data_IF_295680565423
#
_entry.id   IF_295680565423
#
_cell.length_a   1.000
_cell.length_b   1.000
_cell.length_c   1.000
_cell.angle_alpha   90.00
_cell.angle_beta   90.00
_cell.angle_gamma   90.00
#
_symmetry.space_group_name_H-M   'P 1'
#
loop_
_entity.id
_entity.type
_entity.pdbx_description
1 polymer ?
#
# COMPACT_ATOMS: atom_id res chain seq x y z
N UNK A 1 19.55 -28.52 -18.93
CA UNK A 1 19.86 -27.19 -17.77
C UNK A 1 19.87 -27.73 -16.81
N UNK A 2 20.34 -27.50 -16.18
CA UNK A 2 20.81 -28.01 -14.68
C UNK A 2 19.69 -27.48 -13.93
N UNK A 3 19.63 -28.45 -12.85
CA UNK A 3 18.38 -28.53 -11.96
C UNK A 3 18.90 -26.97 -10.91
N UNK A 4 17.40 -26.23 -10.90
CA UNK A 4 17.74 -25.05 -9.32
C UNK A 4 18.87 -26.07 -8.13
N UNK A 5 19.53 -25.61 -8.24
CA UNK A 5 20.31 -25.70 -6.97
C UNK A 5 19.22 -25.64 -5.19
N UNK A 6 18.92 -26.41 -4.60
CA UNK A 6 17.87 -26.37 -3.33
C UNK A 6 17.98 -24.69 -2.88
N UNK A 7 19.54 -24.32 -2.81
CA UNK A 7 19.89 -22.97 -2.39
C UNK A 7 18.85 -21.64 -2.97
N UNK A 8 18.82 -21.65 -4.31
CA UNK A 8 18.32 -21.19 -5.47
C UNK A 8 16.66 -20.77 -5.42
N UNK A 9 16.04 -22.11 -5.35
CA UNK A 9 14.71 -22.20 -4.77
C UNK A 9 13.52 -21.62 -3.63
N UNK A 10 15.28 -22.04 -2.63
CA UNK A 10 14.55 -21.78 -1.04
C UNK A 10 15.60 -20.65 -0.55
N UNK A 11 15.60 -19.15 -1.42
CA UNK A 11 16.66 -18.44 -0.18
C UNK A 11 16.95 -18.36 0.97
N UNK A 12 15.70 -18.49 2.01
CA UNK A 12 15.40 -18.56 3.40
C UNK A 12 16.67 -19.67 3.85
N UNK A 13 16.71 -21.09 3.03
CA UNK A 13 17.47 -21.44 3.83
C UNK A 13 19.30 -21.01 3.38
N UNK A 14 19.50 -19.97 3.11
CA UNK A 14 20.91 -19.45 3.14
C UNK A 14 20.88 -18.76 4.50
N UNK A 15 20.20 -17.90 4.80
CA UNK A 15 19.88 -16.98 5.44
C UNK A 15 19.90 -17.47 7.12
N UNK A 16 18.42 -17.98 6.96
CA UNK A 16 18.47 -18.76 8.58
C UNK A 16 19.01 -19.59 9.41
N UNK A 17 20.23 -19.98 9.07
CA UNK A 17 21.16 -20.88 9.92
C UNK A 17 22.44 -19.63 10.13
N UNK A 18 22.20 -18.71 9.67
CA UNK A 18 23.32 -17.27 9.94
C UNK A 18 22.77 -16.37 11.12
N UNK A 19 21.27 -16.98 11.41
CA UNK A 19 20.54 -16.41 12.75
C UNK A 19 21.53 -16.29 13.73
N UNK A 20 21.45 -15.45 14.31
CA UNK A 20 21.76 -15.64 16.20
C UNK A 20 20.70 -15.02 17.00
N UNK A 21 20.77 -15.48 18.24
CA UNK A 21 19.44 -15.29 19.24
C UNK A 21 19.78 -13.81 19.78
N UNK A 22 21.06 -12.72 19.58
CA UNK A 22 21.00 -11.43 19.54
C UNK A 22 20.47 -10.79 18.57
N UNK A 23 20.29 -11.41 17.11
CA UNK A 23 20.05 -11.01 15.51
C UNK A 23 18.29 -10.94 15.90
N UNK A 24 18.00 -12.10 16.74
CA UNK A 24 16.30 -11.97 16.19
C UNK A 24 15.76 -11.32 17.33
N UNK A 25 16.66 -11.29 18.26
CA UNK A 25 15.58 -10.01 19.01
C UNK A 25 16.00 -9.11 18.94
N UNK A 26 16.99 -8.50 17.93
CA UNK A 26 17.10 -7.13 17.82
C UNK A 26 16.13 -6.56 16.46
N UNK A 27 15.76 -7.44 15.41
CA UNK A 27 15.05 -7.77 14.37
C UNK A 27 13.48 -7.85 15.00
N UNK A 28 13.43 -8.41 16.15
CA UNK A 28 12.11 -8.19 16.67
C UNK A 28 11.69 -6.93 16.94
N UNK A 29 12.43 -5.87 17.79
CA UNK A 29 11.81 -4.87 18.41
C UNK A 29 12.04 -3.99 17.00
N UNK A 30 12.95 -4.00 15.94
CA UNK A 30 12.70 -3.24 14.36
C UNK A 30 11.54 -3.45 13.73
N UNK A 31 11.37 -4.69 13.79
CA UNK A 31 9.88 -5.02 12.95
C UNK A 31 8.85 -4.96 13.87
N UNK A 32 8.59 -5.11 15.26
CA UNK A 32 7.29 -4.43 15.79
C UNK A 32 7.13 -2.88 15.73
N UNK A 33 8.61 -2.36 15.57
CA UNK A 33 8.33 -0.93 15.33
C UNK A 33 8.11 -0.46 14.01
N UNK A 34 8.44 -1.29 12.93
CA UNK A 34 7.91 -1.45 11.51
C UNK A 34 6.44 -1.75 11.45
N UNK A 35 6.06 -2.69 11.93
CA UNK A 35 4.56 -2.98 12.23
C UNK A 35 4.26 -1.98 12.76
N UNK A 36 4.12 -1.50 13.59
CA UNK A 36 3.33 -0.51 14.00
C UNK A 36 3.38 0.68 13.47
N UNK A 37 4.07 1.02 12.60
CA UNK A 37 4.47 2.20 11.30
C UNK A 37 3.46 1.78 10.22
N UNK A 38 3.73 0.59 9.91
CA UNK A 38 2.74 -0.09 8.49
C UNK A 38 1.57 -0.20 8.75
N UNK A 39 0.89 -0.91 9.89
CA UNK A 39 -0.39 -0.53 10.28
C UNK A 39 -1.60 0.39 9.65
N UNK A 40 -1.48 1.78 10.35
CA UNK A 40 -2.15 2.70 9.97
C UNK A 40 -2.35 2.96 7.90
N UNK A 41 -0.84 2.66 7.49
CA UNK A 41 -0.68 2.94 5.79
C UNK A 41 -1.54 2.21 5.70
N UNK A 42 -1.48 1.29 5.78
CA UNK A 42 -1.77 -0.31 4.85
C UNK A 42 -3.19 -0.50 5.31
N UNK A 43 -3.68 0.08 6.17
CA UNK A 43 -5.93 0.38 6.34
C UNK A 43 -5.91 1.60 5.48
N UNK A 44 -5.03 2.75 5.26
CA UNK A 44 -5.39 3.80 4.69
C UNK A 44 -4.86 3.67 2.87
N UNK A 45 -4.25 2.54 3.01
CA UNK A 45 -3.96 2.35 1.20
C UNK A 45 -5.15 1.44 0.49
N UNK A 46 -5.84 -0.17 1.50
CA UNK A 46 -6.77 -0.53 0.94
C UNK A 46 -8.39 0.48 0.48
N UNK A 47 -8.15 1.36 1.74
CA UNK A 47 -9.42 2.22 1.26
C UNK A 47 -8.96 3.03 0.43
N UNK A 48 -7.77 3.71 -0.53
CA UNK A 48 -7.46 4.25 -1.40
C UNK A 48 -7.87 3.33 -2.66
N UNK A 49 -7.68 2.05 -2.47
CA UNK A 49 -7.67 0.93 -3.44
C UNK A 49 -9.35 0.58 -3.59
N UNK A 50 -10.08 1.53 -2.57
CA UNK A 50 -12.01 0.92 -2.58
C UNK A 50 -11.83 -0.30 -1.84
N UNK A 51 -11.31 -0.60 -1.17
CA UNK A 51 -11.29 -2.44 -0.67
C UNK A 51 -11.71 -1.94 0.75
N UNK A 52 -12.73 -2.83 1.70
CA UNK A 52 -12.32 -2.90 3.02
C UNK A 52 -11.54 -2.58 3.88
N UNK A 53 -11.14 -2.18 4.88
CA UNK A 53 -10.04 -1.99 5.84
C UNK A 53 -8.95 -2.66 5.91
N UNK A 54 -9.74 -4.14 6.05
CA UNK A 54 -8.91 -5.26 6.39
C UNK A 54 -8.84 -5.94 5.02
N UNK A 55 -8.48 -5.86 4.63
CA UNK A 55 -7.77 -6.19 2.74
C UNK A 55 -6.57 -5.33 2.98
N UNK A 56 -5.90 -3.82 3.94
CA UNK A 56 -4.70 -3.60 3.97
C UNK A 56 -4.31 -4.63 4.89
N UNK A 57 -4.54 -4.70 5.60
CA UNK A 57 -3.95 -5.32 6.87
C UNK A 57 -3.96 -6.77 6.18
N UNK A 58 -4.34 -7.61 5.70
CA UNK A 58 -3.93 -9.09 4.87
C UNK A 58 -2.82 -8.75 3.53
N UNK A 59 -2.66 -7.55 3.28
CA UNK A 59 -2.04 -7.11 1.92
C UNK A 59 -0.30 -6.90 2.83
N UNK A 60 -0.40 -6.59 3.92
CA UNK A 60 0.33 -6.07 4.91
C UNK A 60 1.16 -7.46 5.97
N UNK A 61 0.34 -8.51 5.94
CA UNK A 61 0.69 -9.46 6.76
C UNK A 61 1.44 -10.91 5.38
N UNK A 62 0.60 -10.93 4.96
CA UNK A 62 0.30 -12.29 4.27
C UNK A 62 1.42 -12.67 3.04
N UNK A 63 1.42 -10.88 2.14
CA UNK A 63 2.26 -11.33 1.00
C UNK A 63 3.62 -11.02 1.88
N UNK A 64 4.19 -10.37 2.66
CA UNK A 64 4.94 -9.70 3.28
C UNK A 64 5.61 -11.12 4.12
N UNK A 65 5.22 -11.75 4.44
CA UNK A 65 5.75 -13.21 5.49
C UNK A 65 5.88 -13.97 4.09
N UNK A 66 5.60 -13.74 3.05
CA UNK A 66 5.81 -14.61 1.66
C UNK A 66 7.27 -14.02 0.41
N UNK A 67 7.32 -13.05 0.74
CA UNK A 67 7.86 -12.41 0.43
C UNK A 67 9.75 -12.23 1.09
N UNK A 68 9.85 -12.24 2.43
CA UNK A 68 10.59 -12.09 3.13
C UNK A 68 11.17 -13.64 3.51
N UNK A 69 10.64 -14.37 2.77
CA UNK A 69 11.09 -16.01 2.42
C UNK A 69 12.07 -16.05 1.26
N UNK A 70 11.80 -15.48 0.48
CA UNK A 70 12.39 -15.17 -0.90
C UNK A 70 12.85 -13.70 -1.28
N UNK A 71 13.37 -13.37 -0.35
CA UNK A 71 13.73 -11.93 -0.88
C UNK A 71 15.18 -12.41 -0.77
N UNK A 72 15.57 -11.23 -1.32
CA UNK A 72 17.38 -10.91 -1.43
C UNK A 72 17.87 -10.38 -0.84
N UNK A 73 16.82 -9.44 -0.05
CA UNK A 73 17.47 -8.36 0.92
C UNK A 73 17.06 -8.28 2.21
N UNK A 74 17.98 -8.40 3.17
CA UNK A 74 17.59 -8.20 4.59
C UNK A 74 17.09 -7.15 5.49
N UNK A 75 16.80 -5.93 4.77
CA UNK A 75 16.62 -4.98 5.24
C UNK A 75 15.46 -4.58 4.51
N UNK A 76 14.48 -5.09 3.24
CA UNK A 76 13.81 -4.61 2.37
C UNK A 76 12.30 -5.17 2.85
N UNK A 77 11.56 -4.32 3.40
CA UNK A 77 10.05 -4.80 3.65
C UNK A 77 9.62 -4.94 2.54
N UNK A 78 8.62 -5.46 1.64
CA UNK A 78 7.81 -4.99 1.09
C UNK A 78 6.26 -5.23 1.81
N UNK A 79 5.57 -4.62 0.90
CA UNK A 79 4.08 -3.98 1.42
C UNK A 79 3.24 -3.35 0.26
N UNK A 80 1.44 -3.06 0.91
CA UNK A 80 0.98 -2.40 -0.11
C UNK A 80 1.77 -1.22 -0.35
N UNK A 81 1.46 -0.32 -1.00
CA UNK A 81 1.58 1.05 -1.69
C UNK A 81 0.63 2.02 -2.29
N UNK A 82 0.56 3.15 -1.65
CA UNK A 82 -0.12 4.00 -2.67
C UNK A 82 -0.77 4.12 -3.79
N UNK A 83 0.49 3.79 -4.75
CA UNK A 83 0.47 3.89 -6.27
C UNK A 83 0.19 2.70 -6.64
N UNK A 84 0.39 1.23 -6.10
CA UNK A 84 -0.48 0.58 -6.71
C UNK A 84 -1.93 0.60 -6.11
N UNK A 85 -2.34 0.83 -5.29
CA UNK A 85 -3.85 1.35 -4.54
C UNK A 85 -4.53 1.90 -5.69
N UNK A 86 -4.12 2.99 -6.05
CA UNK A 86 -4.69 4.00 -7.36
C UNK A 86 -4.56 3.08 -8.36
N UNK A 87 -3.60 2.53 -8.62
CA UNK A 87 -3.96 1.70 -9.65
C UNK A 87 -4.75 0.37 -10.29
N UNK A 88 -4.87 -0.17 -9.01
CA UNK A 88 -5.83 -0.84 -8.51
C UNK A 88 -7.23 -0.52 -8.74
N UNK A 89 -7.75 0.50 -8.07
CA UNK A 89 -8.65 1.13 -7.82
C UNK A 89 -9.06 1.76 -9.29
N UNK A 90 -8.26 2.31 -10.30
CA UNK A 90 -8.80 2.52 -11.22
C UNK A 90 -8.90 1.79 -12.41
N UNK A 91 -8.09 0.45 -12.47
CA UNK A 91 -8.43 -0.62 -13.36
C UNK A 91 -9.82 -1.74 -12.56
N UNK A 92 -10.21 -1.95 -11.99
CA UNK A 92 -10.98 -2.27 -10.86
C UNK A 92 -12.29 -1.74 -10.97
N UNK A 93 -12.90 -0.33 -10.92
CA UNK A 93 -13.44 0.46 -10.46
C UNK A 93 -14.70 0.76 -11.67
N UNK A 94 -13.97 0.47 -12.82
CA UNK A 94 -15.07 0.49 -14.19
C UNK A 94 -15.99 -0.98 -14.46
N UNK A 95 -15.24 -1.85 -13.74
CA UNK A 95 -15.71 -3.34 -14.15
C UNK A 95 -16.96 -3.66 -12.73
N UNK A 96 -16.91 -3.08 -11.34
CA UNK A 96 -17.53 -3.29 -10.27
C UNK A 96 -17.48 -2.35 -9.01
N UNK A 97 -18.32 -2.02 -8.34
CA UNK A 97 -18.50 -1.21 -7.59
C UNK A 97 -17.88 -1.90 -6.36
N UNK A 98 -17.24 -0.19 -6.44
CA UNK A 98 -16.33 -0.52 -5.20
C UNK A 98 -16.72 -0.93 -3.72
N UNK A 99 -15.91 -1.94 -3.09
CA UNK A 99 -16.34 -2.51 -1.63
C UNK A 99 -17.23 -3.70 -1.62
N UNK A 100 -18.02 -4.21 -3.33
CA UNK A 100 -18.77 -5.18 -3.13
C UNK A 100 -17.67 -6.59 -3.48
N UNK A 101 -18.41 -7.91 -3.09
CA UNK A 101 -17.60 -8.82 -3.48
C UNK A 101 -16.95 -9.27 -4.52
N UNK A 102 -18.12 -8.88 -5.92
CA UNK A 102 -17.28 -8.72 -7.12
C UNK A 102 -15.86 -8.12 -7.02
N UNK A 103 -15.71 -7.05 -6.61
CA UNK A 103 -14.65 -6.31 -6.60
C UNK A 103 -13.72 -6.63 -6.03
N UNK A 104 -13.96 -7.02 -5.14
CA UNK A 104 -12.10 -7.77 -3.93
C UNK A 104 -12.17 -9.15 -5.12
N UNK A 105 -13.05 -9.85 -5.67
CA UNK A 105 -12.81 -11.04 -6.57
C UNK A 105 -12.00 -10.77 -7.57
N UNK A 106 -12.58 -9.90 -8.32
CA UNK A 106 -11.61 -8.97 -9.16
C UNK A 106 -10.34 -8.37 -9.57
N UNK A 107 -10.10 -7.69 -7.96
CA UNK A 107 -8.50 -7.53 -6.99
C UNK A 107 -7.88 -8.17 -7.06
N UNK A 108 -8.19 -9.66 -6.42
CA UNK A 108 -7.68 -10.83 -5.95
C UNK A 108 -7.51 -11.71 -7.24
N UNK A 109 -7.76 -11.38 -8.23
CA UNK A 109 -7.49 -12.52 -9.61
C UNK A 109 -6.45 -11.43 -10.32
N UNK A 110 -6.41 -9.88 -10.52
CA UNK A 110 -5.87 -9.14 -11.03
C UNK A 110 -4.13 -8.73 -10.21
N UNK A 111 -4.25 -9.14 -8.83
CA UNK A 111 -3.30 -9.54 -8.25
C UNK A 111 -2.54 -10.51 -8.42
N UNK A 112 -3.25 -11.79 -8.74
CA UNK A 112 -2.73 -12.69 -9.16
C UNK A 112 -1.83 -13.24 -10.22
N UNK A 113 -2.52 -12.67 -11.27
CA UNK A 113 -2.30 -12.56 -12.80
C UNK A 113 -0.84 -11.45 -12.79
N UNK A 114 -0.89 -10.20 -11.94
CA UNK A 114 0.42 -9.12 -11.86
C UNK A 114 1.67 -9.99 -11.20
N UNK A 115 1.02 -11.46 -10.04
CA UNK A 115 2.21 -11.93 -9.56
C UNK A 115 2.97 -13.16 -10.78
N UNK A 116 2.14 -14.09 -11.64
CA UNK A 116 2.37 -14.33 -12.44
C UNK A 116 2.94 -14.06 -13.24
N UNK A 117 2.83 -12.65 -13.88
CA UNK A 117 3.53 -11.89 -15.08
C UNK A 117 4.89 -11.51 -14.02
N UNK A 118 5.21 -11.15 -13.04
CA UNK A 118 6.61 -10.98 -12.29
C UNK A 118 7.02 -12.05 -12.11
N UNK A 119 6.64 -13.50 -11.81
CA UNK A 119 7.00 -14.46 -11.84
C UNK A 119 7.74 -15.14 -13.18
N UNK A 120 6.86 -14.93 -14.05
CA UNK A 120 7.48 -15.23 -15.81
C UNK A 120 8.66 -13.91 -15.88
N UNK A 121 9.21 -13.14 -15.33
CA UNK A 121 9.75 -12.14 -15.84
C UNK A 121 10.78 -12.04 -14.62
N UNK A 122 11.27 -12.74 -13.86
CA UNK A 122 11.80 -13.46 -13.01
C UNK A 122 11.99 -14.95 -13.25
N UNK A 123 11.60 -15.16 -14.31
CA UNK A 123 12.23 -16.57 -14.75
C UNK A 123 12.88 -16.28 -16.27
N UNK A 124 12.61 -15.51 -17.08
CA UNK A 124 12.95 -14.92 -18.11
C UNK A 124 14.13 -13.89 -17.66
N UNK A 125 14.85 -14.12 -16.53
CA UNK A 125 15.68 -12.93 -15.87
C UNK A 125 16.00 -11.56 -16.45
N UNK A 126 14.72 -11.28 -16.27
CA UNK A 126 14.29 -9.81 -16.98
C UNK A 126 14.88 -8.65 -15.45
N UNK A 127 15.11 -9.32 -14.72
CA UNK A 127 15.44 -8.31 -13.30
C UNK A 127 17.13 -7.78 -13.97
N UNK A 128 17.79 -8.18 -15.38
CA UNK A 128 19.06 -7.31 -15.84
C UNK A 128 18.49 -6.49 -16.32
N UNK A 129 17.41 -5.66 -16.77
CA UNK A 129 16.78 -4.53 -17.22
C UNK A 129 16.87 -3.86 -16.17
N UNK A 130 16.65 -3.94 -14.91
CA UNK A 130 16.58 -3.05 -13.68
C UNK A 130 18.26 -2.45 -13.62
N UNK A 131 18.70 -2.71 -13.97
CA UNK A 131 20.54 -1.74 -14.42
C UNK A 131 20.11 -0.84 -15.25
N UNK A 132 19.01 -0.64 -16.06
CA UNK A 132 19.11 0.72 -17.16
C UNK A 132 17.89 1.28 -16.44
N UNK A 133 17.50 1.43 -15.25
CA UNK A 133 16.42 2.25 -15.05
C UNK A 133 17.31 3.36 -14.42
N UNK A 134 17.55 4.87 -14.46
CA UNK A 134 18.18 5.60 -14.09
C UNK A 134 17.94 6.42 -13.03
N UNK A 135 19.18 6.79 -12.36
CA UNK A 135 18.66 7.66 -11.14
C UNK A 135 16.80 8.95 -11.28
N UNK A 136 16.87 9.28 -12.36
CA UNK A 136 16.17 10.63 -12.75
C UNK A 136 14.79 9.46 -13.15
N UNK A 137 14.75 8.62 -13.65
CA UNK A 137 13.38 7.65 -13.75
C UNK A 137 12.96 7.46 -12.40
N UNK A 138 13.76 6.74 -11.25
CA UNK A 138 13.22 6.84 -9.97
C UNK A 138 12.62 8.09 -9.35
N UNK A 139 13.71 9.51 -9.24
CA UNK A 139 13.00 10.60 -8.90
C UNK A 139 11.92 11.43 -9.75
N UNK A 140 11.66 10.97 -10.59
CA UNK A 140 10.32 11.49 -11.44
C UNK A 140 9.00 10.76 -10.95
N UNK A 141 9.56 9.43 -10.86
CA UNK A 141 8.61 8.05 -10.16
C UNK A 141 8.03 8.74 -8.79
N UNK A 142 8.85 8.41 -7.53
CA UNK A 142 8.88 9.21 -6.47
C UNK A 142 8.04 10.64 -5.89
N UNK A 143 8.26 11.32 -7.06
CA UNK A 143 7.79 12.74 -6.94
C UNK A 143 6.37 12.84 -7.60
N UNK A 144 6.00 11.80 -9.07
CA UNK A 144 4.71 11.75 -9.47
C UNK A 144 3.73 11.08 -8.47
N UNK A 145 4.23 9.83 -7.83
CA UNK A 145 3.22 9.37 -6.68
C UNK A 145 3.21 10.12 -5.30
N UNK A 146 3.95 11.14 -5.21
CA UNK A 146 4.13 11.55 -3.84
C UNK A 146 2.83 12.81 -4.36
N UNK A 147 2.55 13.80 -5.77
CA UNK A 147 1.63 14.63 -6.03
C UNK A 147 -0.10 13.77 -6.32
N UNK A 148 0.44 12.32 -6.83
CA UNK A 148 -0.81 11.40 -6.81
C UNK A 148 -1.42 10.85 -5.28
N UNK A 149 -0.31 11.22 -4.62
CA UNK A 149 -1.02 10.60 -2.99
C UNK A 149 -1.32 11.54 -2.49
N UNK A 150 -0.91 12.75 -2.68
CA UNK A 150 -1.13 13.95 -1.94
C UNK A 150 -2.99 14.40 -2.95
N UNK A 151 -3.10 14.59 -3.83
CA UNK A 151 -4.29 14.97 -4.44
C UNK A 151 -5.72 13.94 -4.36
N UNK A 152 -5.10 12.49 -4.04
CA UNK A 152 -6.25 11.25 -3.41
C UNK A 152 -6.49 11.50 -2.33
N UNK A 153 -5.91 12.30 -1.51
CA UNK A 153 -6.37 12.63 -0.09
C UNK A 153 -6.82 14.17 0.00
N UNK A 154 -7.21 14.84 -1.20
CA UNK A 154 -7.65 16.20 -1.03
C UNK A 154 -9.22 15.62 -0.49
N UNK A 155 -10.17 14.82 -1.14
CA UNK A 155 -11.52 14.58 -0.46
C UNK A 155 -11.66 14.17 0.80
N UNK A 156 -10.87 13.22 1.08
CA UNK A 156 -10.56 13.26 2.85
C UNK A 156 -10.19 14.76 3.78
N UNK A 157 -9.51 14.79 3.85
CA UNK A 157 -8.93 16.23 4.49
C UNK A 157 -9.71 17.21 4.49
N UNK A 158 -10.86 17.71 2.87
CA UNK A 158 -11.92 18.49 3.01
C UNK A 158 -12.81 17.88 3.93
N UNK A 159 -13.34 16.42 3.94
CA UNK A 159 -14.29 15.98 4.24
C UNK A 159 -15.66 15.94 3.46
N UNK A 160 -15.19 15.51 1.97
CA UNK A 160 -16.19 15.38 0.83
C UNK A 160 -16.09 14.31 0.11
N UNK A 161 -17.17 13.97 0.37
CA UNK A 161 -17.68 12.06 -0.18
C UNK A 161 -17.56 12.60 -1.61
N UNK A 162 -16.39 12.04 -2.22
CA UNK A 162 -16.21 12.16 -4.27
C UNK A 162 -15.58 10.80 -3.86
N UNK A 163 -16.53 10.42 -5.10
CA UNK A 163 -15.83 9.16 -5.85
C UNK A 163 -14.53 8.94 -6.18
N UNK A 164 -13.32 7.89 -5.69
CA UNK A 164 -11.97 7.99 -6.07
C UNK A 164 -12.31 8.20 -7.60
N UNK A 165 -11.58 8.79 -8.36
CA UNK A 165 -11.33 9.01 -9.86
C UNK A 165 -10.24 7.81 -10.14
N UNK A 166 -10.33 7.39 -11.76
CA UNK A 166 -9.13 7.23 -12.53
C UNK A 166 -8.01 7.88 -12.60
N UNK A 167 -7.52 9.27 -12.70
CA UNK A 167 -6.66 9.80 -12.57
C UNK A 167 -6.58 10.95 -11.73
N UNK A 168 -5.55 11.58 -11.37
CA UNK A 168 -4.79 12.48 -9.99
C UNK A 168 -5.46 13.27 -10.89
N UNK A 169 -5.61 13.99 -12.01
CA UNK A 169 -6.18 15.05 -12.92
C UNK A 169 -8.01 15.39 -12.81
N UNK A 170 -8.72 14.36 -12.94
CA UNK A 170 -9.61 14.02 -12.72
C UNK A 170 -10.37 14.34 -11.22
N UNK A 171 -9.38 13.46 -10.22
CA UNK A 171 -9.57 14.10 -8.95
C UNK A 171 -9.56 15.79 -8.81
N UNK A 172 -8.51 15.78 -9.07
CA UNK A 172 -8.24 17.18 -8.95
C UNK A 172 -9.14 18.27 -9.25
N UNK A 173 -9.21 18.10 -10.13
CA UNK A 173 -10.58 18.58 -10.93
C UNK A 173 -12.11 18.65 -10.19
N UNK A 174 -12.36 17.31 -9.95
CA UNK A 174 -13.63 17.11 -9.03
C UNK A 174 -13.57 18.05 -7.89
N UNK A 175 -12.22 17.90 -6.73
CA UNK A 175 -12.18 18.43 -5.65
C UNK A 175 -12.24 20.01 -6.02
N UNK A 176 -11.68 20.92 -7.00
CA UNK A 176 -11.55 21.94 -7.14
C UNK A 176 -13.02 22.84 -7.51
N UNK A 177 -14.04 22.11 -8.13
CA UNK A 177 -15.77 21.67 -8.89
C UNK A 177 -16.75 21.86 -7.35
N UNK A 178 -15.97 21.17 -6.18
CA UNK A 178 -17.11 21.14 -4.75
C UNK A 178 -16.25 21.42 -3.88
N UNK A 179 -15.50 22.74 -4.29
CA UNK A 179 -14.49 23.53 -3.13
C UNK A 179 -15.54 24.56 -2.48
N UNK A 180 -16.95 24.39 -2.53
CA UNK A 180 -17.94 24.97 -2.10
C UNK A 180 -18.65 24.02 -0.81
N UNK A 181 -18.43 22.90 -0.63
CA UNK A 181 -18.83 22.22 0.17
C UNK A 181 -18.16 21.24 1.11
N UNK A 182 -17.05 22.40 1.14
CA UNK A 182 -15.88 21.73 2.45
C UNK A 182 -16.39 21.72 3.56
N UNK A 183 -16.04 20.86 4.93
CA UNK A 183 -16.91 20.46 5.68
C UNK A 183 -15.27 21.02 6.80
N UNK A 184 -15.58 22.43 6.92
CA UNK A 184 -14.92 22.79 7.99
C UNK A 184 -14.43 21.98 9.28
N UNK A 185 -14.77 21.31 10.03
CA UNK A 185 -14.32 20.29 11.17
C UNK A 185 -13.21 19.24 10.44
N UNK A 186 -14.08 19.15 9.03
CA UNK A 186 -12.58 17.93 8.85
C UNK A 186 -11.52 18.44 8.43
N UNK A 187 -11.68 19.35 8.14
CA UNK A 187 -10.57 20.54 7.48
C UNK A 187 -9.49 20.74 8.32
N UNK A 188 -9.97 21.27 9.44
CA UNK A 188 -9.31 21.65 10.46
C UNK A 188 -9.00 20.90 11.74
N UNK A 189 -9.45 19.08 12.00
CA UNK A 189 -9.24 18.11 12.14
C UNK A 189 -7.97 17.74 11.66
N UNK A 190 -7.89 17.60 9.98
CA UNK A 190 -6.84 16.93 9.12
C UNK A 190 -5.72 18.10 9.60
N UNK A 191 -5.30 19.17 9.42
CA UNK A 191 -4.87 20.44 9.05
C UNK A 191 -4.35 19.86 10.92
N UNK A 192 -4.71 20.09 11.64
CA UNK A 192 -4.13 19.57 12.80
C UNK A 192 -3.49 18.78 13.45
N UNK A 193 -4.31 17.38 12.68
CA UNK A 193 -3.52 16.02 12.82
C UNK A 193 -2.20 16.18 12.05
N UNK A 194 -2.28 16.86 10.88
CA UNK A 194 -0.70 17.32 10.31
C UNK A 194 0.35 17.82 10.73
N UNK A 195 -0.17 18.94 11.56
CA UNK A 195 0.65 20.00 12.27
C UNK A 195 1.29 19.57 13.44
N UNK A 196 0.45 18.99 14.05
CA UNK A 196 0.73 17.88 15.50
C UNK A 196 1.84 16.35 14.75
N UNK A 197 1.37 15.80 13.48
CA UNK A 197 2.27 15.29 13.30
C UNK A 197 4.06 15.56 12.79
N UNK A 198 3.77 16.64 12.39
CA UNK A 198 4.73 17.34 11.96
C UNK A 198 5.37 17.35 13.07
N UNK A 199 5.35 17.95 14.46
CA UNK A 199 5.93 19.00 15.21
C UNK A 199 6.22 17.34 16.45
N UNK A 200 5.57 16.22 16.49
CA UNK A 200 6.00 15.55 17.16
C UNK A 200 7.16 14.60 16.39
N UNK A 201 7.43 14.58 15.22
CA UNK A 201 8.06 14.03 14.25
C UNK A 201 9.31 14.77 14.79
N UNK A 202 9.15 15.82 14.62
CA UNK A 202 10.61 17.21 14.99
C UNK A 202 11.12 17.06 16.62
N UNK A 203 10.19 17.10 17.69
CA UNK A 203 10.87 16.76 18.62
C UNK A 203 10.66 15.32 19.37
N UNK A 204 10.43 14.37 18.99
CA UNK A 204 10.36 12.83 19.37
C UNK A 204 10.88 11.89 18.27
N UNK A 205 11.93 12.36 17.34
CA UNK A 205 12.19 11.53 16.37
C UNK A 205 12.49 10.07 16.50
N UNK A 206 12.70 9.38 17.71
CA UNK A 206 12.60 7.85 18.12
C UNK A 206 11.25 7.17 18.25
N UNK A 207 9.99 8.10 18.71
CA UNK A 207 8.90 7.55 18.56
C UNK A 207 7.63 7.46 17.23
N UNK A 208 7.34 5.97 17.58
CA UNK A 208 6.10 6.20 15.90
C UNK A 208 5.09 7.26 15.97
N UNK A 209 5.40 8.14 15.79
CA UNK A 209 4.41 9.43 16.21
C UNK A 209 3.45 9.83 14.88
N UNK A 210 3.48 8.58 13.92
CA UNK A 210 2.27 8.44 13.26
C UNK A 210 1.11 8.00 14.27
N UNK A 211 1.21 6.62 14.90
CA UNK A 211 0.33 6.01 15.76
C UNK A 211 0.27 6.96 16.75
N UNK A 212 0.88 7.58 17.32
CA UNK A 212 0.61 8.45 18.76
C UNK A 212 -0.36 9.77 18.31
N UNK A 213 -0.14 10.20 17.04
CA UNK A 213 -1.07 11.25 16.52
C UNK A 213 -2.63 11.11 15.64
N UNK A 214 -2.37 9.34 15.76
CA UNK A 214 -3.91 8.35 14.94
C UNK A 214 -4.64 8.50 16.61
N UNK A 215 -4.16 8.22 17.13
CA UNK A 215 -4.72 7.97 18.54
C UNK A 215 -4.87 9.35 19.19
N UNK A 216 -4.17 10.40 19.28
CA UNK A 216 -4.61 11.53 19.88
C UNK A 216 -6.07 12.28 18.38
N UNK A 217 -5.77 11.94 17.49
CA UNK A 217 -6.87 12.78 16.46
C UNK A 217 -8.00 11.94 17.44
N UNK A 218 -7.51 10.49 17.12
CA UNK A 218 -8.95 9.37 17.48
C UNK A 218 -9.82 9.49 18.86
N UNK A 219 -8.66 10.15 20.00
CA UNK A 219 -9.18 10.18 21.22
C UNK A 219 -9.90 11.69 21.51
N UNK A 220 -9.58 12.63 20.64
CA UNK A 220 -9.89 13.93 20.21
C UNK A 220 -11.43 14.53 19.82
N UNK A 221 -11.20 13.47 18.51
CA UNK A 221 -12.91 12.95 18.35
C UNK A 221 -13.54 12.14 18.93
N UNK A 222 -13.56 11.29 19.65
CA UNK A 222 -14.17 10.75 20.81
C UNK A 222 -14.74 11.41 22.01
N UNK A 223 -13.77 12.32 22.43
CA UNK A 223 -14.09 13.28 23.58
C UNK A 223 -15.07 14.58 23.02
N UNK A 224 -15.32 14.71 21.74
CA UNK A 224 -16.04 16.12 21.38
C UNK A 224 -16.80 15.72 20.13
N UNK A 225 -17.92 15.14 20.44
CA UNK A 225 -18.44 14.77 19.44
C UNK A 225 -19.39 15.35 18.91
N UNK A 226 -19.61 16.83 19.72
CA UNK A 226 -20.29 17.68 19.22
C UNK A 226 -19.60 18.79 17.99
N UNK A 227 -18.62 18.47 18.15
CA UNK A 227 -17.57 19.60 17.01
C UNK A 227 -17.40 17.99 15.75
N UNK A 228 -17.13 17.39 16.10
CA UNK A 228 -16.23 15.96 15.52
C UNK A 228 -17.57 15.48 14.61
N UNK A 229 -18.65 14.38 15.51
CA UNK A 229 -19.36 13.54 15.10
C UNK A 229 -20.36 13.35 14.01
N UNK A 230 -20.13 14.42 12.95
CA UNK A 230 -20.40 14.44 11.51
C UNK A 230 -18.97 14.42 10.21
N UNK A 231 -17.26 13.83 11.10
CA UNK A 231 -16.43 13.68 10.41
C UNK A 231 -17.11 11.83 10.44
N UNK A 232 -16.28 11.62 8.73
CA UNK A 232 -16.67 10.11 8.34
C UNK A 232 -15.11 9.70 9.38
N UNK A 233 -15.52 8.29 10.03
CA UNK A 233 -14.85 7.60 10.46
C UNK A 233 -14.42 6.64 9.59
N UNK A 234 -13.17 5.45 10.14
CA UNK A 234 -13.17 4.24 9.21
C UNK A 234 -14.12 3.01 9.70
N UNK A 235 -15.25 2.10 9.08
CA UNK A 235 -15.60 1.48 9.59
C UNK A 235 -15.00 0.31 10.58
N UNK A 236 -15.77 0.05 11.84
CA UNK A 236 -14.71 -1.15 12.46
C UNK A 236 -15.03 -2.44 11.51
N UNK A 237 -14.08 -2.79 11.58
CA UNK A 237 -13.88 -4.08 11.02
C UNK A 237 -13.24 -5.32 12.22
N UNK A 238 -13.92 -6.56 11.78
CA UNK A 238 -13.78 -7.82 12.73
C UNK A 238 -12.69 -8.28 12.44
N UNK A 239 -11.71 -8.37 13.00
CA UNK A 239 -10.34 -9.76 13.02
C UNK A 239 -10.60 -10.73 12.79
N UNK A 240 -10.22 -11.43 11.38
CA UNK A 240 -10.74 -12.69 11.00
C UNK A 240 -9.61 -12.82 10.18
N UNK A 241 -9.48 -14.38 9.91
CA UNK A 241 -8.30 -14.80 8.82
C UNK A 241 -8.89 -14.17 7.69
N UNK A 242 -8.08 -14.07 6.66
CA UNK A 242 -8.11 -13.70 5.14
C UNK A 242 -9.26 -14.97 4.60
N UNK A 243 -10.50 -15.16 3.85
CA UNK A 243 -11.37 -15.69 3.64
C UNK A 243 -10.81 -16.35 2.52
N UNK A 244 -11.33 -17.67 2.45
CA UNK A 244 -10.39 -18.24 0.93
C UNK A 244 -11.62 -17.73 -0.08
N UNK A 245 -11.06 -16.56 -0.69
CA UNK A 245 -12.10 -16.62 -1.72
C UNK A 245 -12.06 -17.04 -3.51
N UNK A 246 -12.60 -18.14 -3.59
CA UNK A 246 -12.90 -18.69 -5.45
C UNK A 246 -12.27 -17.19 -6.49
N UNK A 247 -11.74 -17.74 -7.48
CA UNK A 247 -11.13 -17.16 -7.96
C UNK A 247 -11.77 -17.55 -9.84
N UNK A 248 -13.00 -16.32 -10.07
CA UNK A 248 -12.98 -16.54 -11.14
C UNK A 248 -12.21 -16.77 -12.73
N UNK A 249 -11.81 -17.90 -12.56
CA UNK A 249 -10.85 -18.55 -13.98
C UNK A 249 -11.77 -18.49 -15.28
N UNK A 250 -12.39 -17.19 -15.51
CA UNK A 250 -13.16 -16.85 -16.61
C UNK A 250 -11.63 -16.51 -17.46
N UNK A 251 -11.71 -16.67 -18.63
CA UNK A 251 -10.82 -16.28 -19.91
C UNK A 251 -11.37 -15.08 -20.45
N UNK A 252 -12.52 -14.67 -20.26
CA UNK A 252 -12.34 -13.20 -20.70
C UNK A 252 -12.37 -12.28 -19.63
N UNK A 253 -12.44 -12.59 -18.49
CA UNK A 253 -12.29 -11.71 -17.32
C UNK A 253 -10.83 -11.91 -17.09
N UNK A 254 -9.36 -12.68 -17.46
CA UNK A 254 -8.21 -12.27 -17.77
C UNK A 254 -7.74 -11.52 -18.64
N UNK A 255 -8.48 -11.96 -19.74
CA UNK A 255 -7.73 -11.23 -20.64
C UNK A 255 -8.15 -9.49 -20.68
N UNK A 256 -9.47 -9.36 -20.46
CA UNK A 256 -9.49 -7.76 -19.95
C UNK A 256 -8.69 -7.40 -18.78
N UNK A 257 -8.22 -7.85 -17.67
CA UNK A 257 -7.67 -7.79 -16.59
C UNK A 257 -5.76 -7.97 -16.89
N UNK A 258 -5.60 -8.56 -18.06
CA UNK A 258 -4.16 -8.59 -18.54
C UNK A 258 -2.89 -7.53 -18.35
N UNK A 259 -3.81 -6.27 -18.97
CA UNK A 259 -3.13 -5.08 -19.47
C UNK A 259 -2.82 -4.19 -18.13
N UNK A 260 -3.69 -3.93 -17.22
CA UNK A 260 -3.44 -3.89 -15.78
C UNK A 260 -2.69 -4.74 -14.96
N UNK A 261 -2.85 -5.66 -15.14
CA UNK A 261 -1.73 -6.55 -14.23
C UNK A 261 -0.78 -6.28 -14.49
N UNK A 262 0.02 -6.30 -15.90
CA UNK A 262 0.91 -6.12 -16.52
C UNK A 262 1.64 -4.64 -15.93
N UNK A 263 0.78 -3.60 -15.82
CA UNK A 263 0.88 -2.68 -15.23
C UNK A 263 1.51 -2.29 -14.33
N UNK A 264 0.39 -3.17 -13.10
CA UNK A 264 0.58 -3.07 -11.94
C UNK A 264 1.92 -4.23 -11.04
N UNK A 265 2.38 -5.52 -12.01
CA UNK A 265 3.47 -6.38 -12.27
C UNK A 265 4.44 -5.30 -12.24
N UNK A 266 4.79 -4.49 -13.13
CA UNK A 266 5.77 -3.71 -13.30
C UNK A 266 5.93 -2.79 -12.49
N UNK A 267 5.10 -1.53 -12.06
CA UNK A 267 4.92 -0.84 -11.19
C UNK A 267 5.46 -1.52 -9.76
N UNK A 268 4.90 -2.60 -9.23
CA UNK A 268 5.59 -3.36 -8.16
C UNK A 268 7.10 -3.84 -8.43
N UNK A 269 7.99 -4.21 -9.36
CA UNK A 269 8.83 -4.62 -9.82
C UNK A 269 9.51 -3.02 -9.45
N UNK A 270 9.49 -2.34 -10.06
CA UNK A 270 10.21 -1.00 -10.55
C UNK A 270 10.37 -0.21 -9.15
N UNK A 271 9.02 0.00 -8.10
CA UNK A 271 9.07 0.66 -6.90
C UNK A 271 10.58 -0.71 -5.78
N UNK A 272 10.09 -1.48 -6.12
CA UNK A 272 10.65 -2.87 -5.14
C UNK A 272 12.23 -2.74 -5.08
N UNK A 273 12.75 -2.19 -6.39
CA UNK A 273 13.95 -2.68 -7.08
C UNK A 273 14.32 -0.95 -7.19
N UNK A 274 13.92 0.31 -6.98
CA UNK A 274 14.47 1.53 -6.75
C UNK A 274 14.60 1.32 -4.87
N UNK A 275 13.90 0.92 -4.50
CA UNK A 275 13.94 0.73 -2.72
C UNK A 275 15.54 0.08 -2.27
N UNK A 276 15.81 -1.15 -3.15
CA UNK A 276 16.71 -2.41 -2.73
C UNK A 276 18.05 -1.17 -3.72
N UNK A 277 18.00 -0.38 -4.54
CA UNK A 277 19.01 0.51 -4.91
C UNK A 277 19.47 1.40 -3.93
N UNK A 278 18.65 1.98 -3.89
CA UNK A 278 18.76 2.93 -2.63
C UNK A 278 19.08 2.81 -1.14
N UNK A 279 18.74 1.50 -0.31
CA UNK A 279 19.58 0.63 0.48
C UNK A 279 20.77 0.07 0.27
N UNK A 280 21.37 -0.27 -0.99
CA UNK A 280 22.96 -0.56 -1.68
C UNK A 280 23.66 0.67 -2.14
N UNK A 281 23.29 1.20 -1.84
CA UNK A 281 24.11 3.02 -2.38
C UNK A 281 24.67 3.08 -0.63
#
# INVERSE_FOLDING_TARGET
MAFPRRHSLFPFLNWLPRQTRASVGRDLIVGLSGAILALPQSIAYALIAGLPPEYGLYAAIIPVLIACLWGSSWHLICGPTAAISIVLYASVSPLAVPASEDYITLILLLTLLAGIFQWLLGLLRFGALVNFVSHSVVLGFTLGAAVVIAIGQMPNLLGLELPNQATALDSFLMVFRHLGEVDKPSLALGLATVGVGVILKLLLRRWPTLLITLILSGLLVWLWPAMFGHVKLVSAFVGRLPPFSPLPLDLDLILRLLPSAVAVGMLGLVTSLSIARSLSA
#
